data_IF_093297943183
#
_entry.id   IF_093297943183
#
_cell.length_a   1.000
_cell.length_b   1.000
_cell.length_c   1.000
_cell.angle_alpha   90.00
_cell.angle_beta   90.00
_cell.angle_gamma   90.00
#
_symmetry.space_group_name_H-M   'P 1'
#
loop_
_entity.id
_entity.type
_entity.pdbx_description
1 polymer ?
#
# COMPACT_ATOMS: atom_id res chain seq x y z
N UNK A 1 -2.58 -18.09 -16.82
CA UNK A 1 -1.93 -17.81 -15.71
C UNK A 1 -1.36 -18.88 -14.67
N UNK A 2 -0.22 -18.83 -14.26
CA UNK A 2 0.26 -19.71 -13.24
C UNK A 2 1.03 -19.31 -11.89
N UNK A 3 2.13 -19.24 -11.60
CA UNK A 3 2.29 -19.18 -9.94
C UNK A 3 1.73 -17.89 -9.64
N UNK A 4 1.53 -16.65 -10.07
CA UNK A 4 0.75 -15.62 -9.55
C UNK A 4 -0.88 -15.34 -8.83
N UNK A 5 -1.44 -16.39 -9.90
CA UNK A 5 -2.56 -16.79 -9.16
C UNK A 5 -2.70 -17.71 -7.99
N UNK A 6 -1.71 -18.46 -7.94
CA UNK A 6 -1.54 -19.47 -7.12
C UNK A 6 -1.14 -19.04 -5.64
N UNK A 7 -0.73 -18.01 -6.01
CA UNK A 7 -0.13 -17.27 -4.35
C UNK A 7 -1.10 -17.24 -3.15
N UNK A 8 -1.33 -17.40 -2.22
CA UNK A 8 -1.51 -17.11 -1.24
C UNK A 8 -1.51 -16.03 0.23
N UNK A 9 -2.16 -15.61 0.98
CA UNK A 9 -1.41 -14.41 1.83
C UNK A 9 -2.60 -13.49 1.86
N UNK A 10 -2.38 -12.37 2.46
CA UNK A 10 -2.69 -11.35 2.59
C UNK A 10 -2.67 -10.18 2.15
N UNK A 11 -3.20 -8.86 1.29
CA UNK A 11 -2.61 -7.69 1.11
C UNK A 11 -3.50 -6.77 1.66
N UNK A 12 -2.96 -5.14 2.58
CA UNK A 12 -3.76 -4.13 3.08
C UNK A 12 -4.16 -3.22 2.01
N UNK A 13 -5.80 -3.23 1.80
CA UNK A 13 -5.90 -2.34 0.51
C UNK A 13 -7.26 -1.71 1.42
N UNK A 14 -7.33 -0.52 0.96
CA UNK A 14 -8.26 0.33 1.68
C UNK A 14 -9.03 0.23 2.74
N UNK A 15 -7.76 -0.01 3.48
CA UNK A 15 -8.21 0.02 5.20
C UNK A 15 -8.71 -1.90 5.54
N UNK A 16 -8.06 -2.33 4.33
CA UNK A 16 -9.21 -4.11 5.37
C UNK A 16 -7.96 -4.93 4.31
N UNK A 17 -7.51 -6.11 5.20
CA UNK A 17 -6.73 -7.17 5.21
C UNK A 17 -7.83 -8.14 3.96
N UNK A 18 -7.29 -7.89 3.01
CA UNK A 18 -7.82 -9.16 1.76
C UNK A 18 -6.63 -9.96 1.28
N UNK A 19 -7.79 -11.41 0.83
CA UNK A 19 -7.05 -12.57 0.54
C UNK A 19 -6.37 -12.08 -0.84
N UNK A 20 -4.92 -12.71 -0.96
CA UNK A 20 -4.15 -12.08 -2.45
C UNK A 20 -5.00 -12.29 -3.66
N UNK A 21 -5.96 -13.05 -3.88
CA UNK A 21 -6.96 -13.37 -5.02
C UNK A 21 -7.78 -11.86 -5.36
N UNK A 22 -8.33 -11.56 -4.12
CA UNK A 22 -9.03 -10.46 -3.84
C UNK A 22 -8.39 -8.69 -4.40
N UNK A 23 -7.07 -9.17 -4.02
CA UNK A 23 -6.83 -7.78 -4.26
C UNK A 23 -6.38 -7.08 -6.41
N UNK A 24 -7.65 -6.82 -6.12
CA UNK A 24 -7.95 -6.47 -7.53
C UNK A 24 -8.21 -4.88 -7.88
N UNK A 25 -8.13 -4.37 -9.43
CA UNK A 25 -8.85 -3.03 -9.17
C UNK A 25 -9.25 -3.13 -10.69
N UNK A 26 -10.38 -2.45 -10.76
CA UNK A 26 -11.18 -2.26 -11.77
C UNK A 26 -10.68 -1.59 -13.15
N UNK A 27 -10.77 -2.26 -14.10
CA UNK A 27 -9.99 -1.26 -15.64
C UNK A 27 -9.99 0.47 -15.25
N UNK A 28 -11.22 0.71 -15.07
CA UNK A 28 -11.76 2.34 -14.76
C UNK A 28 -11.22 2.97 -13.88
N UNK A 29 -10.20 2.02 -13.21
CA UNK A 29 -9.40 2.64 -11.83
C UNK A 29 -8.18 4.21 -12.33
N UNK A 30 -8.95 4.92 -12.09
CA UNK A 30 -8.70 6.43 -12.57
C UNK A 30 -6.28 6.52 -13.01
N UNK A 31 -6.32 6.31 -11.51
CA UNK A 31 -5.02 5.87 -11.81
C UNK A 31 -4.22 5.06 -13.29
N UNK A 32 -5.06 4.09 -13.82
CA UNK A 32 -4.58 2.85 -14.59
C UNK A 32 -4.78 4.24 -15.94
N UNK A 33 -5.56 5.37 -16.04
CA UNK A 33 -6.04 5.98 -17.51
C UNK A 33 -5.31 7.53 -17.38
N UNK A 34 -4.98 7.64 -15.90
CA UNK A 34 -4.52 8.94 -15.85
C UNK A 34 -2.81 8.95 -15.44
N UNK A 35 -2.39 8.06 -14.25
CA UNK A 35 -1.17 8.01 -14.24
C UNK A 35 -0.70 8.28 -13.53
N UNK A 36 -1.91 8.85 -11.91
CA UNK A 36 -1.31 9.41 -10.59
C UNK A 36 -1.09 8.42 -10.10
N UNK A 37 -0.42 8.08 -8.97
CA UNK A 37 -0.12 7.37 -8.26
C UNK A 37 1.36 7.51 -7.17
N UNK A 38 1.63 7.01 -5.91
CA UNK A 38 2.59 7.42 -5.18
C UNK A 38 3.29 5.89 -4.45
N UNK A 39 4.22 5.74 -4.62
CA UNK A 39 4.78 4.38 -3.72
C UNK A 39 6.10 4.49 -3.02
N UNK A 40 6.31 3.65 -2.33
CA UNK A 40 7.11 3.67 -1.31
C UNK A 40 8.04 2.36 -1.51
N UNK A 41 9.18 1.56 -1.54
CA UNK A 41 9.73 0.63 -1.21
C UNK A 41 10.65 0.57 0.25
N UNK A 42 9.85 -0.64 0.82
CA UNK A 42 10.29 -0.85 2.10
C UNK A 42 10.86 -2.11 2.52
N UNK A 43 11.88 -2.36 3.44
CA UNK A 43 12.30 -3.46 3.59
C UNK A 43 12.65 -3.81 4.97
N UNK A 44 11.99 -4.87 5.65
CA UNK A 44 12.47 -5.51 6.69
C UNK A 44 13.20 -6.36 7.42
N UNK A 45 13.88 -6.59 7.91
CA UNK A 45 15.20 -7.84 8.35
C UNK A 45 14.67 -8.47 9.84
N UNK A 46 14.95 -9.72 9.15
CA UNK A 46 15.15 -10.54 10.83
C UNK A 46 16.49 -10.16 11.74
N UNK A 47 15.81 -9.88 12.54
CA UNK A 47 17.17 -9.79 13.90
C UNK A 47 16.98 -10.80 15.08
N UNK A 48 17.94 -10.29 15.67
CA UNK A 48 18.10 -11.11 17.06
C UNK A 48 16.96 -10.40 18.07
N UNK A 49 16.37 -9.29 17.84
CA UNK A 49 14.94 -8.80 18.20
C UNK A 49 13.94 -8.73 17.78
N UNK A 50 13.87 -10.01 16.46
CA UNK A 50 12.76 -9.77 15.83
C UNK A 50 12.76 -9.50 14.80
N UNK A 51 11.97 -9.41 13.92
CA UNK A 51 11.67 -8.46 12.50
C UNK A 51 11.87 -6.84 13.10
N UNK A 52 12.30 -6.36 11.92
CA UNK A 52 12.85 -4.75 11.93
C UNK A 52 12.57 -4.10 10.77
N UNK A 53 11.78 -3.31 10.63
CA UNK A 53 11.75 -2.54 9.23
C UNK A 53 12.82 -1.48 9.37
N UNK A 54 13.32 -1.52 7.78
CA UNK A 54 14.14 -0.35 7.92
C UNK A 54 13.66 0.96 7.69
N UNK A 55 13.98 1.73 8.93
CA UNK A 55 13.51 3.27 8.36
C UNK A 55 12.28 3.54 8.32
N UNK A 56 11.30 2.52 8.87
CA UNK A 56 9.83 3.09 8.85
C UNK A 56 9.58 4.29 8.79
N UNK A 57 9.35 4.83 9.71
CA UNK A 57 8.81 6.41 10.02
C UNK A 57 9.44 6.99 8.72
N UNK A 58 10.77 6.91 8.09
CA UNK A 58 11.02 8.07 7.13
C UNK A 58 10.69 7.64 5.95
N UNK A 59 10.28 6.55 5.35
CA UNK A 59 9.28 6.23 4.22
C UNK A 59 8.30 6.67 4.53
N UNK A 60 7.44 6.04 5.94
CA UNK A 60 6.12 6.61 5.62
C UNK A 60 6.14 8.09 5.91
N UNK A 61 6.85 8.72 5.86
CA UNK A 61 6.95 10.66 5.87
C UNK A 61 7.18 10.76 4.36
N UNK A 62 7.87 9.92 3.47
CA UNK A 62 8.64 10.55 2.44
C UNK A 62 6.79 10.25 1.83
N UNK A 63 6.38 8.55 1.74
CA UNK A 63 5.01 8.25 0.74
C UNK A 63 3.92 9.92 1.36
N UNK A 64 3.91 9.93 2.35
CA UNK A 64 2.78 11.48 2.67
C UNK A 64 3.18 12.51 1.94
N UNK A 65 4.33 12.88 2.00
CA UNK A 65 4.88 13.71 1.20
C UNK A 65 4.99 13.96 -0.22
N UNK A 66 5.06 12.23 -0.69
CA UNK A 66 5.12 12.66 -1.84
C UNK A 66 3.54 12.33 -2.51
N UNK A 67 2.37 12.23 -1.72
CA UNK A 67 0.88 12.31 -1.97
C UNK A 67 1.01 13.94 -1.86
N UNK A 68 1.22 14.98 -1.01
CA UNK A 68 1.09 16.12 -0.77
C UNK A 68 1.49 16.83 -1.89
N UNK A 69 2.46 16.43 -2.57
CA UNK A 69 3.20 17.09 -3.90
C UNK A 69 2.18 16.58 -5.18
N UNK A 70 2.01 16.11 -5.08
CA UNK A 70 0.39 15.75 -6.10
C UNK A 70 -0.55 15.93 -5.83
N UNK A 71 -1.17 16.65 -4.64
CA UNK A 71 -2.43 16.95 -3.60
C UNK A 71 -3.06 15.61 -3.76
N UNK A 72 -2.43 14.22 -3.34
CA UNK A 72 -3.42 13.08 -3.25
C UNK A 72 -3.73 13.39 -1.20
N UNK A 73 -5.07 12.87 -1.17
CA UNK A 73 -5.38 13.03 0.34
C UNK A 73 -5.03 11.16 0.77
N UNK A 74 -4.21 10.99 1.75
CA UNK A 74 -4.32 9.40 2.17
C UNK A 74 -5.30 9.25 3.31
N UNK A 75 -6.03 8.80 3.08
CA UNK A 75 -7.11 8.78 4.34
C UNK A 75 -7.03 7.74 5.58
N UNK A 76 -5.37 7.85 5.84
CA UNK A 76 -5.00 7.32 6.96
C UNK A 76 -4.33 7.46 7.91
N UNK A 77 -3.81 8.09 8.93
CA UNK A 77 -2.88 8.86 9.91
C UNK A 77 -1.19 8.29 9.26
N UNK A 78 -0.40 8.33 9.72
CA UNK A 78 1.09 8.27 9.44
C UNK A 78 1.28 6.94 10.49
N UNK A 79 0.11 6.84 11.92
CA UNK A 79 0.84 5.55 12.77
C UNK A 79 -0.14 4.92 12.41
N UNK A 80 -1.34 4.83 11.89
CA UNK A 80 -1.83 3.47 11.14
C UNK A 80 -1.30 2.93 9.99
N UNK A 81 -0.65 3.88 9.02
CA UNK A 81 -0.28 3.17 8.07
C UNK A 81 1.43 2.23 9.03
N UNK A 82 2.10 2.77 10.01
CA UNK A 82 3.40 2.14 10.52
C UNK A 82 2.92 0.55 11.04
N UNK A 83 1.78 0.94 11.83
CA UNK A 83 1.03 -0.29 12.30
C UNK A 83 1.02 -1.25 11.45
N UNK A 84 0.13 -1.08 10.48
CA UNK A 84 -0.32 -1.61 9.24
C UNK A 84 0.80 -2.76 8.76
N UNK A 85 1.93 -1.84 8.72
CA UNK A 85 3.09 -2.25 7.77
C UNK A 85 3.95 -3.52 8.73
N UNK A 86 3.77 -3.46 9.71
CA UNK A 86 4.10 -4.33 10.79
C UNK A 86 3.08 -5.18 10.52
N UNK A 87 2.12 -5.23 10.92
CA UNK A 87 0.71 -6.59 11.08
C UNK A 87 1.64 -7.03 9.56
N UNK A 88 1.44 -6.56 8.45
CA UNK A 88 1.58 -7.37 7.00
C UNK A 88 2.45 -8.55 7.42
N UNK A 89 3.14 -8.30 8.09
CA UNK A 89 4.47 -9.39 8.32
C UNK A 89 3.86 -10.23 9.35
N UNK A 90 2.72 -10.16 10.13
CA UNK A 90 2.30 -11.31 10.69
C UNK A 90 1.45 -12.05 10.02
N UNK A 91 0.64 -11.33 9.95
CA UNK A 91 -0.70 -11.44 8.70
C UNK A 91 -0.67 -13.09 7.77
N UNK A 92 0.78 -12.74 6.86
CA UNK A 92 1.40 -13.72 6.34
C UNK A 92 2.23 -14.41 6.62
N UNK A 93 2.59 -14.42 8.02
CA UNK A 93 3.73 -15.31 8.85
C UNK A 93 5.14 -15.01 7.75
N UNK A 94 5.21 -14.24 7.65
CA UNK A 94 6.80 -13.57 7.44
C UNK A 94 7.81 -12.75 8.35
N UNK A 95 8.97 -12.91 8.01
CA UNK A 95 9.75 -12.43 8.92
C UNK A 95 10.85 -11.72 8.31
N UNK A 96 10.42 -11.67 7.58
CA UNK A 96 11.70 -10.51 6.46
C UNK A 96 10.99 -10.36 5.03
N UNK A 97 10.86 -9.32 4.67
CA UNK A 97 10.73 -8.99 3.29
C UNK A 97 11.01 -7.73 2.57
N UNK A 98 10.15 -7.68 1.79
CA UNK A 98 9.85 -6.31 1.15
C UNK A 98 8.70 -5.49 0.75
N UNK A 99 8.01 -4.47 1.56
CA UNK A 99 6.72 -4.07 1.15
C UNK A 99 7.25 -3.17 0.23
N UNK A 100 5.22 -2.77 -0.71
CA UNK A 100 5.31 -2.19 -1.41
C UNK A 100 4.31 -0.86 -0.79
N UNK A 101 4.32 0.04 -0.40
CA UNK A 101 3.54 1.40 0.17
C UNK A 101 2.86 1.55 -0.97
N UNK A 102 1.59 1.70 -1.44
CA UNK A 102 1.46 2.75 -3.13
C UNK A 102 -0.06 3.24 -2.53
N UNK A 103 -0.31 4.37 -3.11
CA UNK A 103 -1.81 5.07 -2.92
C UNK A 103 -1.59 5.43 -4.41
N UNK A 104 -3.22 5.48 -4.79
CA UNK A 104 -3.84 6.05 -6.08
C UNK A 104 -4.64 6.12 -6.07
N UNK A 105 -5.35 6.43 -7.08
CA UNK A 105 -6.74 7.25 -6.80
C UNK A 105 -7.46 5.61 -7.84
N UNK A 106 -8.99 5.30 -7.04
CA UNK A 106 -9.79 4.34 -7.77
C UNK A 106 -10.31 4.21 -8.81
N UNK A 107 -11.27 3.71 -8.88
CA UNK A 107 -12.08 3.73 -9.84
C UNK A 107 -13.48 4.65 -9.33
N UNK A 108 -13.74 4.76 -8.28
CA UNK A 108 -14.96 5.50 -7.51
C UNK A 108 -14.41 7.39 -8.38
N UNK A 109 -15.84 8.05 -8.58
CA UNK A 109 -15.14 9.13 -8.82
C UNK A 109 -14.70 9.23 -10.60
N UNK A 110 -14.84 8.92 -11.15
CA UNK A 110 -14.18 8.52 -12.41
C UNK A 110 -14.06 9.97 -13.60
N UNK A 111 -14.50 10.73 -13.00
CA UNK A 111 -14.48 12.40 -13.36
C UNK A 111 -13.39 13.02 -13.14
N UNK A 112 -13.37 14.10 -13.50
CA UNK A 112 -12.39 15.06 -13.62
C UNK A 112 -11.71 15.24 -12.38
N UNK A 113 -12.88 15.51 -11.98
CA UNK A 113 -12.45 16.66 -10.67
C UNK A 113 -11.60 15.94 -9.76
N UNK A 114 -11.03 16.26 -8.75
CA UNK A 114 -9.75 15.39 -7.77
C UNK A 114 -10.78 15.31 -7.16
N UNK A 115 -11.57 16.00 -6.29
CA UNK A 115 -12.26 15.84 -5.08
C UNK A 115 -13.43 14.63 -4.81
N UNK A 116 -13.79 13.91 -6.18
CA UNK A 116 -14.23 13.01 -6.13
C UNK A 116 -13.15 11.58 -6.56
N UNK A 117 -12.32 11.43 -5.98
CA UNK A 117 -11.47 10.65 -6.20
C UNK A 117 -10.75 9.91 -4.96
N UNK A 118 -10.61 8.83 -5.19
CA UNK A 118 -10.24 7.95 -4.25
C UNK A 118 -9.04 7.31 -4.43
#
# INVERSE_FOLDING_TARGET
MTDFEKKDGFIWMDGEFVDWSQAKVHVLTHTLHYGLGVFEGVRAYLTDQGTKIFRLEDHTNRLFESADAVNMEIPFSREKFNEVQKEIFKVNNLKEGYIRPMCFYGAQGMGLRADNLK
#
